data_IF_404334835847
#
_entry.id   IF_404334835847
#
_cell.length_a   1.000
_cell.length_b   1.000
_cell.length_c   1.000
_cell.angle_alpha   90.00
_cell.angle_beta   90.00
_cell.angle_gamma   90.00
#
_symmetry.space_group_name_H-M   'P 1'
#
loop_
_entity.id
_entity.type
_entity.pdbx_description
1 polymer ?
#
# COMPACT_ATOMS: atom_id res chain seq x y z
N UNK A 1 -20.43 -6.46 15.64
CA UNK A 1 -20.02 -7.30 14.72
C UNK A 1 -19.24 -6.31 13.63
N UNK A 2 -18.40 -6.78 13.13
CA UNK A 2 -17.27 -5.48 12.19
C UNK A 2 -17.59 -6.17 10.67
N UNK A 3 -18.06 -5.16 9.68
CA UNK A 3 -18.09 -5.55 8.53
C UNK A 3 -17.72 -4.09 7.82
N UNK A 4 -16.96 -4.60 6.41
CA UNK A 4 -16.44 -4.00 5.66
C UNK A 4 -17.22 -4.05 3.96
N UNK A 5 -17.69 -2.40 3.44
CA UNK A 5 -17.94 -2.66 2.69
C UNK A 5 -16.46 -1.27 1.52
N UNK A 6 -15.73 -2.25 0.70
CA UNK A 6 -14.81 -1.30 0.33
C UNK A 6 -16.13 -0.35 -0.83
N UNK A 7 -15.02 1.03 -0.71
CA UNK A 7 -15.58 1.97 -1.49
C UNK A 7 -14.56 2.91 -2.62
N UNK A 8 -13.04 2.83 -2.23
CA UNK A 8 -11.95 3.53 -2.79
C UNK A 8 -10.86 2.73 -2.86
N UNK A 9 -9.99 2.93 -3.60
CA UNK A 9 -8.23 2.48 -3.79
C UNK A 9 -7.20 3.97 -4.09
N UNK A 10 -6.02 3.15 -4.16
CA UNK A 10 -5.53 4.10 -4.55
C UNK A 10 -3.89 3.87 -4.11
N UNK A 11 -2.77 4.79 -3.95
CA UNK A 11 -1.70 4.30 -3.90
C UNK A 11 -0.95 4.50 -2.05
N UNK A 12 -0.72 3.50 -1.69
CA UNK A 12 -0.79 3.85 -0.12
C UNK A 12 1.19 3.17 0.19
N UNK A 13 1.34 3.86 1.24
CA UNK A 13 2.81 3.93 1.86
C UNK A 13 2.98 3.11 3.24
N UNK A 14 3.18 2.13 3.21
CA UNK A 14 3.13 1.19 4.21
C UNK A 14 4.80 0.83 5.07
N UNK A 15 5.40 2.36 5.37
CA UNK A 15 6.94 2.11 5.48
C UNK A 15 7.29 1.44 6.55
N UNK A 16 8.01 0.71 7.09
CA UNK A 16 8.58 -0.37 7.83
C UNK A 16 10.33 -0.25 7.84
N UNK A 17 10.38 -0.62 9.46
CA UNK A 17 11.91 0.03 9.40
C UNK A 17 12.40 -1.90 10.41
N UNK A 18 13.56 -2.29 9.97
CA UNK A 18 14.61 -2.40 10.25
C UNK A 18 14.62 -3.30 12.08
N UNK A 19 13.56 -3.80 12.86
CA UNK A 19 13.73 -4.00 14.10
C UNK A 19 13.64 -5.11 14.61
N UNK A 20 14.88 -6.07 14.49
CA UNK A 20 14.77 -7.13 14.69
C UNK A 20 14.37 -8.09 16.01
N UNK A 21 14.38 -7.39 16.98
CA UNK A 21 13.81 -7.66 18.35
C UNK A 21 12.28 -6.73 18.76
N UNK A 22 11.72 -6.60 17.56
CA UNK A 22 10.07 -6.63 17.31
C UNK A 22 9.32 -7.51 17.53
N UNK A 23 8.87 -7.19 18.99
CA UNK A 23 7.55 -8.28 19.30
C UNK A 23 6.02 -8.35 18.34
N UNK A 24 5.60 -7.10 18.14
CA UNK A 24 4.60 -6.62 17.68
C UNK A 24 5.12 -6.52 15.97
N UNK A 25 3.95 -7.20 14.80
CA UNK A 25 4.03 -6.21 13.36
C UNK A 25 3.90 -4.70 13.66
N UNK A 26 3.05 -4.42 14.72
CA UNK A 26 2.76 -2.75 14.67
C UNK A 26 4.05 -1.54 14.95
N UNK A 27 4.88 -2.41 15.82
CA UNK A 27 6.06 -2.10 16.65
C UNK A 27 7.58 -1.24 15.16
N UNK A 28 7.16 -2.27 13.98
CA UNK A 28 7.94 -2.23 13.06
C UNK A 28 7.13 -1.10 11.80
N UNK A 29 5.93 -0.84 12.05
CA UNK A 29 5.17 -0.34 10.98
C UNK A 29 4.99 1.01 11.84
N UNK A 30 4.75 1.27 13.01
CA UNK A 30 3.96 2.16 13.65
C UNK A 30 4.91 3.04 14.66
N UNK A 31 6.32 3.70 13.78
CA UNK A 31 7.17 3.88 14.67
C UNK A 31 7.39 5.53 14.34
N UNK A 32 7.18 6.05 13.84
CA UNK A 32 6.96 7.53 13.77
C UNK A 32 6.07 8.34 13.11
N UNK A 33 5.56 9.57 12.92
CA UNK A 33 4.48 10.56 12.37
C UNK A 33 4.47 10.22 10.71
N UNK A 34 5.51 10.02 10.36
CA UNK A 34 5.56 9.85 8.74
C UNK A 34 5.78 8.46 8.10
N UNK A 35 5.55 7.69 8.77
CA UNK A 35 5.20 6.46 8.44
C UNK A 35 4.20 5.55 7.53
N UNK A 36 3.57 6.32 7.31
CA UNK A 36 2.17 6.32 6.43
C UNK A 36 1.97 7.06 5.17
N UNK A 37 1.68 6.65 4.44
CA UNK A 37 0.95 7.53 3.54
C UNK A 37 -0.21 7.43 2.56
N UNK A 38 -1.53 7.92 2.01
CA UNK A 38 -2.26 8.03 1.04
C UNK A 38 -2.47 8.76 0.39
N UNK A 39 -2.18 8.64 -0.85
CA UNK A 39 -2.74 9.20 -2.16
C UNK A 39 -4.07 10.17 -2.20
N UNK A 40 -3.65 11.35 -2.36
CA UNK A 40 -5.14 12.58 -2.53
C UNK A 40 -5.80 11.36 -3.67
N UNK A 41 -5.69 11.22 -4.39
CA UNK A 41 -6.13 10.78 -5.92
C UNK A 41 -6.41 9.09 -5.41
N UNK A 42 -8.09 9.05 -5.09
CA UNK A 42 -8.73 7.90 -4.98
C UNK A 42 -9.37 7.51 -5.76
N UNK A 43 -9.06 6.56 -6.81
CA UNK A 43 -10.59 5.94 -7.43
C UNK A 43 -11.55 5.22 -6.85
N UNK A 44 -13.30 5.29 -7.37
CA UNK A 44 -14.04 4.91 -6.79
C UNK A 44 -14.04 3.61 -7.10
N UNK A 45 -14.83 2.58 -5.57
CA UNK A 45 -14.94 1.29 -6.03
C UNK A 45 -16.47 0.84 -5.73
N UNK A 46 -17.62 0.05 -7.09
CA UNK A 46 -18.67 0.07 -6.65
C UNK A 46 -18.75 -1.26 -6.49
N UNK A 47 -17.39 -2.18 -6.52
CA UNK A 47 -17.70 -3.92 -6.21
C UNK A 47 -15.80 -4.03 -5.89
N UNK A 48 -15.92 -5.31 -4.99
CA UNK A 48 -14.59 -5.47 -5.01
C UNK A 48 -14.31 -7.02 -5.14
N UNK A 49 -15.36 -7.96 -6.36
CA UNK A 49 -15.16 -8.91 -6.86
C UNK A 49 -14.39 -8.66 -8.42
N UNK A 50 -14.17 -10.29 -8.87
CA UNK A 50 -13.95 -10.53 -9.73
C UNK A 50 -14.11 -9.71 -10.53
N UNK A 51 -13.54 -8.75 -12.01
CA UNK A 51 -14.34 -7.84 -12.94
C UNK A 51 -14.54 -5.82 -12.35
N UNK A 52 -14.17 -6.49 -11.27
CA UNK A 52 -14.34 -4.90 -10.33
C UNK A 52 -13.33 -4.11 -11.12
N UNK A 53 -13.78 -2.90 -10.70
CA UNK A 53 -12.71 -1.26 -11.22
C UNK A 53 -11.21 -1.27 -11.39
N UNK A 54 -10.81 -2.17 -10.24
CA UNK A 54 -9.35 -2.55 -9.97
C UNK A 54 -8.58 -3.49 -10.39
N UNK A 55 -9.37 -4.32 -11.40
CA UNK A 55 -8.81 -5.29 -12.08
C UNK A 55 -7.74 -5.05 -13.12
N UNK A 56 -7.85 -3.66 -13.69
CA UNK A 56 -7.04 -3.25 -14.56
C UNK A 56 -5.91 -2.40 -14.13
N UNK A 57 -5.73 -2.01 -12.93
CA UNK A 57 -4.91 -1.46 -12.15
C UNK A 57 -3.65 -2.33 -11.78
N UNK A 58 -2.05 -1.73 -12.45
CA UNK A 58 -1.30 -2.23 -11.61
C UNK A 58 -0.62 -1.32 -10.32
N UNK A 59 0.55 -1.47 -10.00
CA UNK A 59 1.12 -0.91 -8.57
C UNK A 59 2.70 -0.52 -9.18
N UNK A 60 3.32 0.46 -9.20
CA UNK A 60 4.62 0.71 -9.25
C UNK A 60 5.41 1.37 -8.30
N UNK A 61 6.14 0.95 -7.94
CA UNK A 61 6.84 1.49 -6.74
C UNK A 61 8.76 2.31 -7.44
N UNK A 62 8.44 3.44 -6.46
CA UNK A 62 9.97 3.62 -7.17
C UNK A 62 10.84 4.57 -5.91
N UNK A 63 12.00 4.23 -6.64
CA UNK A 63 13.15 5.21 -5.26
C UNK A 63 13.61 6.31 -5.38
N UNK A 64 13.93 7.55 -5.31
CA UNK A 64 14.92 8.44 -5.92
C UNK A 64 15.92 9.05 -4.55
N UNK A 65 17.50 8.76 -4.62
CA UNK A 65 17.85 9.51 -4.36
C UNK A 65 18.68 10.93 -5.35
N UNK A 66 19.19 11.82 -4.69
CA UNK A 66 20.27 12.52 -5.33
C UNK A 66 20.09 12.60 -6.67
N UNK A 67 18.37 12.88 -7.08
CA UNK A 67 17.82 12.92 -8.51
C UNK A 67 17.72 12.07 -9.22
N UNK A 68 18.20 10.71 -8.74
CA UNK A 68 18.00 10.02 -9.60
C UNK A 68 17.26 8.71 -9.11
N UNK A 69 16.32 8.22 -10.10
CA UNK A 69 15.24 7.35 -9.81
C UNK A 69 15.29 6.37 -10.59
N UNK A 70 15.03 5.62 -9.58
CA UNK A 70 15.13 3.38 -9.35
C UNK A 70 13.70 2.99 -9.96
N UNK A 71 13.49 2.32 -10.57
CA UNK A 71 12.37 1.39 -10.27
C UNK A 71 12.92 0.54 -8.97
N UNK A 72 12.04 0.49 -7.67
CA UNK A 72 12.36 -0.17 -6.54
C UNK A 72 11.54 -1.64 -6.42
N UNK A 73 10.29 -1.71 -6.65
CA UNK A 73 9.55 -2.88 -6.81
C UNK A 73 8.96 -3.24 -8.27
N UNK A 74 8.79 -4.41 -9.00
CA UNK A 74 8.51 -4.71 -9.81
C UNK A 74 7.45 -4.79 -9.99
N UNK A 75 7.01 -4.00 -11.34
CA UNK A 75 5.34 -3.72 -11.39
C UNK A 75 4.61 -4.69 -11.56
N UNK A 76 3.49 -4.62 -10.59
CA UNK A 76 2.26 -6.12 -10.01
C UNK A 76 0.98 -5.35 -10.82
N UNK A 77 0.59 -6.17 -11.59
CA UNK A 77 -1.10 -6.18 -11.17
C UNK A 77 -1.68 -6.48 -10.01
N UNK A 78 -2.40 -5.79 -9.72
CA UNK A 78 -3.26 -5.89 -8.48
C UNK A 78 -4.22 -7.00 -8.33
N UNK A 79 -4.30 -8.03 -9.25
CA UNK A 79 -4.87 -9.00 -9.42
C UNK A 79 -3.86 -10.67 -9.08
N UNK A 80 -2.81 -9.76 -9.37
CA UNK A 80 -1.38 -10.97 -9.17
C UNK A 80 -1.32 -11.33 -7.77
N UNK A 81 -1.57 -10.83 -6.63
CA UNK A 81 -2.18 -10.97 -5.19
C UNK A 81 -2.50 -12.13 -5.00
N UNK A 82 -1.92 -12.88 -3.98
CA UNK A 82 -2.54 -14.59 -3.56
C UNK A 82 -3.78 -14.81 -3.42
N UNK A 83 -3.99 -13.26 -2.32
CA UNK A 83 -5.43 -12.84 -1.52
C UNK A 83 -5.87 -11.61 -2.06
N UNK A 84 -6.62 -11.84 -3.08
CA UNK A 84 -7.71 -10.64 -3.93
C UNK A 84 -9.15 -10.49 -3.82
N UNK A 85 -9.90 -9.30 -4.37
CA UNK A 85 -11.40 -9.54 -4.07
C UNK A 85 -12.12 -10.19 -2.83
N UNK A 86 -13.16 -11.09 -3.19
CA UNK A 86 -13.99 -11.70 -2.14
C UNK A 86 -13.21 -12.50 -0.96
N UNK A 87 -11.88 -13.32 -1.52
CA UNK A 87 -11.46 -13.93 -0.90
C UNK A 87 -10.53 -13.02 0.26
N UNK A 88 -9.80 -11.87 0.09
CA UNK A 88 -9.16 -10.95 0.93
C UNK A 88 -10.22 -10.19 1.91
N UNK A 89 -11.33 -9.85 1.26
CA UNK A 89 -12.44 -9.16 2.31
C UNK A 89 -13.07 -9.91 3.22
N UNK A 90 -13.10 -11.38 3.20
CA UNK A 90 -13.83 -12.06 3.81
C UNK A 90 -12.87 -12.16 4.74
N UNK A 91 -11.26 -12.70 4.15
CA UNK A 91 -10.30 -12.82 5.34
C UNK A 91 -10.39 -11.78 6.10
N UNK A 92 -10.13 -10.63 5.84
CA UNK A 92 -10.08 -9.35 6.82
C UNK A 92 -11.44 -9.27 7.84
N UNK A 93 -12.64 -9.40 7.41
CA UNK A 93 -13.39 -9.38 7.90
C UNK A 93 -13.76 -10.53 9.10
N UNK A 94 -13.50 -11.57 8.85
CA UNK A 94 -12.97 -12.93 10.08
C UNK A 94 -11.41 -12.27 10.69
N UNK A 95 -11.07 -12.01 10.57
CA UNK A 95 -9.82 -11.49 11.13
C UNK A 95 -10.15 -10.52 11.86
N UNK A 96 -11.13 -9.44 11.78
CA UNK A 96 -11.01 -8.32 12.38
C UNK A 96 -12.14 -8.45 13.46
N UNK A 97 -12.84 -9.88 13.57
CA UNK A 97 -13.91 -9.84 14.45
C UNK A 97 -13.23 -11.10 15.75
N UNK A 98 -12.38 -11.95 14.80
CA UNK A 98 -11.84 -13.07 15.66
C UNK A 98 -10.44 -13.73 15.86
N UNK A 99 -9.25 -12.52 15.34
CA UNK A 99 -7.97 -12.45 15.57
C UNK A 99 -7.82 -12.46 16.80
N UNK A 100 -7.07 -13.36 17.63
CA UNK A 100 -6.45 -13.35 19.25
C UNK A 100 -5.24 -12.10 19.22
N UNK A 101 -4.65 -11.62 20.02
CA UNK A 101 -3.49 -11.13 20.78
C UNK A 101 -2.23 -12.62 20.21
N UNK A 102 -1.56 -12.60 19.34
CA UNK A 102 -0.71 -13.67 19.34
C UNK A 102 0.67 -13.57 18.41
N UNK A 103 1.58 -13.97 18.85
CA UNK A 103 2.98 -13.90 18.42
C UNK A 103 2.84 -12.21 17.69
N UNK A 104 3.06 -12.12 16.62
CA UNK A 104 3.82 -10.55 15.93
C UNK A 104 2.23 -10.08 16.03
N UNK A 105 0.96 -11.01 16.07
CA UNK A 105 -0.45 -10.17 15.66
C UNK A 105 -1.16 -9.49 16.78
N UNK A 106 -1.85 -8.72 16.86
CA UNK A 106 -2.59 -7.62 17.66
C UNK A 106 -3.90 -8.20 17.54
N UNK A 107 -4.86 -8.18 19.14
CA UNK A 107 -6.24 -8.40 19.02
C UNK A 107 -6.69 -6.96 18.18
N UNK A 108 -7.40 -7.37 16.95
CA UNK A 108 -7.98 -6.43 16.27
C UNK A 108 -9.35 -5.63 16.73
N UNK A 109 -10.07 -6.24 17.48
CA UNK A 109 -11.33 -6.25 17.68
C UNK A 109 -11.33 -5.50 19.26
N UNK A 110 -9.99 -5.44 19.61
CA UNK A 110 -9.64 -4.82 21.14
C UNK A 110 -9.27 -3.82 20.22
N UNK A 111 -8.36 -3.30 20.18
CA UNK A 111 -7.76 -1.93 18.69
C UNK A 111 -9.34 -1.18 18.42
N UNK A 112 -10.23 -2.07 18.18
CA UNK A 112 -11.53 -0.55 17.12
C UNK A 112 -12.26 -0.58 18.32
N UNK A 113 -12.42 -1.22 19.62
CA UNK A 113 -12.65 -0.64 20.17
C UNK A 113 -12.86 0.39 21.04
N UNK A 114 -11.00 0.32 21.35
CA UNK A 114 -9.97 1.60 21.73
C UNK A 114 -10.10 2.85 21.27
N UNK A 115 -10.61 2.26 19.58
CA UNK A 115 -10.28 3.36 18.68
C UNK A 115 -11.46 4.07 18.79
N UNK A 116 -12.75 4.05 20.19
CA UNK A 116 -14.19 3.98 19.51
C UNK A 116 -15.03 4.14 18.06
N UNK A 117 -14.35 2.58 18.00
CA UNK A 117 -15.51 2.54 16.65
C UNK A 117 -15.86 2.75 15.30
N UNK A 118 -14.21 3.24 14.66
CA UNK A 118 -14.32 4.16 13.74
C UNK A 118 -14.94 3.62 12.46
N UNK A 119 -15.88 4.63 11.72
CA UNK A 119 -16.74 4.31 10.49
C UNK A 119 -15.65 3.60 9.31
N UNK A 120 -14.25 3.98 9.01
CA UNK A 120 -13.80 3.95 8.02
C UNK A 120 -12.31 3.28 8.38
N UNK A 121 -11.86 2.69 7.90
CA UNK A 121 -10.70 2.31 7.71
C UNK A 121 -10.02 2.32 6.06
N UNK A 122 -8.67 2.42 6.26
CA UNK A 122 -7.20 2.10 5.28
C UNK A 122 -7.08 0.89 6.07
N UNK A 123 -6.94 0.12 4.35
CA UNK A 123 -6.82 -1.13 4.33
C UNK A 123 -5.25 -1.38 3.29
N UNK A 124 -4.05 -1.64 3.85
CA UNK A 124 -3.30 -1.73 2.59
C UNK A 124 -3.13 -3.55 2.24
N UNK A 125 -3.15 -3.51 1.15
CA UNK A 125 -3.04 -4.99 0.85
C UNK A 125 -1.48 -5.77 -0.04
N UNK A 126 -0.51 -5.18 0.36
CA UNK A 126 0.53 -5.70 0.70
C UNK A 126 1.49 -4.56 -0.51
N UNK A 127 2.39 -5.23 -0.71
CA UNK A 127 3.42 -4.74 -1.82
C UNK A 127 4.03 -5.32 -2.76
N UNK A 128 4.52 -4.79 -3.61
CA UNK A 128 4.98 -5.51 -4.73
C UNK A 128 6.43 -6.38 -4.42
N UNK A 129 7.24 -7.08 -4.92
CA UNK A 129 8.25 -7.80 -5.10
C UNK A 129 9.12 -6.57 -5.62
N UNK A 130 10.27 -6.51 -4.42
CA UNK A 130 11.43 -5.74 -4.64
C UNK A 130 12.22 -5.93 -6.25
N UNK A 131 12.85 -4.96 -7.25
CA UNK A 131 14.02 -5.59 -7.95
C UNK A 131 15.32 -5.85 -7.51
N UNK A 132 16.05 -5.98 -7.81
CA UNK A 132 17.33 -6.47 -7.53
C UNK A 132 18.09 -4.86 -6.92
N UNK A 133 17.77 -4.01 -7.19
CA UNK A 133 17.95 -2.15 -6.47
C UNK A 133 17.44 -2.33 -5.40
N UNK A 134 15.89 -2.89 -4.94
CA UNK A 134 15.21 -3.12 -4.32
C UNK A 134 15.81 -3.72 -2.75
N UNK A 135 16.16 -4.97 -3.07
CA UNK A 135 16.55 -5.69 -2.46
C UNK A 135 17.99 -5.02 -1.38
N UNK A 136 18.81 -4.17 -2.06
CA UNK A 136 20.33 -4.26 -1.33
C UNK A 136 19.72 -2.37 -0.81
N UNK A 137 19.32 -1.29 -1.43
CA UNK A 137 19.19 -0.03 -1.61
C UNK A 137 18.02 0.52 -0.48
N UNK A 138 17.39 0.26 0.41
CA UNK A 138 16.96 0.73 2.04
C UNK A 138 17.10 2.21 2.02
N UNK A 139 15.88 2.60 2.47
CA UNK A 139 15.35 4.62 2.61
C UNK A 139 16.20 4.60 3.63
N UNK A 140 17.15 5.69 2.99
CA UNK A 140 17.60 6.76 3.97
C UNK A 140 16.75 8.18 4.01
N UNK A 141 17.50 9.21 4.98
CA UNK A 141 16.90 10.32 4.87
C UNK A 141 17.86 11.34 3.96
N UNK A 142 16.45 12.10 3.72
CA UNK A 142 16.30 12.81 2.10
C UNK A 142 16.00 11.97 0.87
N UNK A 143 15.97 10.77 0.95
CA UNK A 143 15.29 9.98 -0.16
C UNK A 143 13.34 10.35 -0.43
N UNK A 144 13.36 10.18 -1.62
CA UNK A 144 12.11 10.15 -1.79
C UNK A 144 11.56 8.72 -2.25
N UNK A 145 10.22 8.30 -1.76
CA UNK A 145 9.64 7.03 -1.93
C UNK A 145 8.20 7.22 -2.53
N UNK A 146 8.10 6.42 -4.28
CA UNK A 146 7.25 6.81 -5.02
C UNK A 146 6.26 5.37 -4.99
N UNK A 147 4.86 5.60 -4.74
CA UNK A 147 4.28 4.86 -5.11
C UNK A 147 3.31 5.30 -6.02
N UNK A 148 2.73 4.27 -6.98
CA UNK A 148 1.90 4.66 -8.09
C UNK A 148 1.10 3.95 -8.47
N UNK A 149 -0.35 3.69 -8.55
CA UNK A 149 -1.28 2.76 -8.91
C UNK A 149 -2.36 3.55 -9.64
N UNK A 150 -2.25 2.90 -11.49
CA UNK A 150 -2.47 3.20 -12.54
C UNK A 150 -3.52 2.42 -13.81
N UNK A 151 -3.79 2.90 -14.74
CA UNK A 151 -4.79 1.91 -15.23
C UNK A 151 -3.68 1.09 -16.04
N UNK A 152 -3.68 -0.17 -16.73
CA UNK A 152 -2.69 -0.77 -17.22
C UNK A 152 -3.29 -0.56 -18.74
N UNK A 153 -4.76 -0.47 -19.03
CA UNK A 153 -5.45 -0.36 -20.11
C UNK A 153 -5.13 1.45 -20.70
N UNK A 154 -4.41 2.17 -20.18
CA UNK A 154 -4.34 3.29 -20.35
C UNK A 154 -2.62 3.65 -20.53
N UNK A 155 -1.49 3.34 -19.45
CA UNK A 155 -0.39 3.45 -19.30
C UNK A 155 0.38 2.14 -19.19
N UNK A 156 1.64 2.49 -20.23
CA UNK A 156 2.72 1.22 -20.15
C UNK A 156 3.24 1.69 -19.01
N UNK A 157 4.41 0.21 -18.22
CA UNK A 157 5.22 0.92 -17.08
C UNK A 157 6.16 1.59 -17.10
N UNK A 158 7.08 1.75 -18.68
CA UNK A 158 7.91 2.86 -19.30
C UNK A 158 7.52 4.54 -18.60
N UNK A 159 5.74 4.29 -19.22
CA UNK A 159 5.52 5.49 -19.20
C UNK A 159 4.98 6.43 -17.49
N UNK A 160 4.77 5.55 -16.78
CA UNK A 160 4.72 5.49 -15.36
C UNK A 160 5.87 5.79 -14.61
N UNK A 161 7.68 4.97 -15.22
CA UNK A 161 8.61 5.50 -14.89
C UNK A 161 9.28 6.81 -15.45
N UNK A 162 8.58 7.39 -16.15
CA UNK A 162 9.54 8.57 -17.28
C UNK A 162 8.60 9.58 -16.09
N UNK A 163 7.15 9.05 -15.82
CA UNK A 163 6.63 10.47 -15.23
C UNK A 163 6.89 10.48 -13.41
N UNK A 164 7.40 9.46 -13.29
CA UNK A 164 8.39 9.14 -11.66
C UNK A 164 9.54 9.78 -11.84
N UNK A 165 10.55 10.05 -12.88
CA UNK A 165 11.57 10.56 -12.81
C UNK A 165 11.54 12.34 -12.65
N UNK A 166 9.88 12.54 -13.37
CA UNK A 166 9.57 14.33 -13.54
C UNK A 166 8.73 14.43 -11.98
N UNK A 167 8.62 13.59 -11.60
CA UNK A 167 7.47 13.58 -10.23
C UNK A 167 6.33 14.03 -10.64
N UNK A 168 5.58 13.78 -11.64
CA UNK A 168 4.34 14.62 -12.47
C UNK A 168 3.32 13.35 -12.67
N UNK A 169 2.07 13.53 -12.56
CA UNK A 169 1.21 12.42 -12.76
C UNK A 169 -0.12 13.03 -13.43
N UNK A 170 -0.47 12.45 -14.20
CA UNK A 170 -2.33 12.83 -14.60
C UNK A 170 -3.07 12.91 -13.73
N UNK A 171 -4.20 13.30 -13.73
CA UNK A 171 -5.35 12.94 -12.59
C UNK A 171 -5.75 12.16 -12.70
N UNK A 172 -5.62 10.98 -13.43
CA UNK A 172 -6.33 9.35 -13.51
C UNK A 172 -4.74 8.81 -13.17
N UNK A 173 -3.82 9.04 -12.37
CA UNK A 173 -3.18 8.26 -11.60
C UNK A 173 -3.01 8.92 -10.72
N UNK A 174 -2.83 7.63 -9.32
CA UNK A 174 -3.04 7.73 -8.12
C UNK A 174 -1.60 7.57 -7.30
N UNK A 175 -0.71 8.51 -7.57
CA UNK A 175 0.59 8.97 -6.84
C UNK A 175 0.87 9.53 -5.96
N UNK A 176 1.32 8.64 -5.03
CA UNK A 176 1.96 8.45 -3.58
C UNK A 176 3.74 9.19 -3.91
N UNK A 177 3.91 10.46 -3.06
CA UNK A 177 5.47 11.33 -3.28
C UNK A 177 5.58 11.64 -1.35
N UNK A 178 6.47 10.98 -1.37
CA UNK A 178 6.67 10.77 -0.06
C UNK A 178 8.31 11.17 0.18
N UNK A 179 9.19 12.74 0.61
CA UNK A 179 10.25 13.06 1.35
C UNK A 179 10.36 11.82 2.76
N UNK A 180 11.39 11.03 2.95
CA UNK A 180 11.87 10.41 3.65
C UNK A 180 12.63 11.27 4.83
N UNK A 181 12.13 11.38 6.37
CA UNK A 181 12.63 12.61 7.09
C UNK A 181 13.83 11.94 7.98
#
# INVERSE_FOLDING_TARGET
MVNLIPCAFGAYNDCSIRRPNANKICEKKNWGANTKGLSNTLFTLTSFKIGCEADQYHIACFHERNGETNVYGVDSPVTGYSYFHEKLLNWIIDRMNIQPDQGPMNNIAELIALANYPKQAIISVGATRYTKFGETHYLQKDDTSIVVVYNANSYTPQQIEDMAKTKTFPSDVSALIQKVI
#
